data_IF_879320875131
#
_entry.id   IF_879320875131
#
_cell.length_a   1.000
_cell.length_b   1.000
_cell.length_c   1.000
_cell.angle_alpha   90.00
_cell.angle_beta   90.00
_cell.angle_gamma   90.00
#
_symmetry.space_group_name_H-M   'P 1'
#
loop_
_entity.id
_entity.type
_entity.pdbx_description
1 polymer ?
#
# COMPACT_ATOMS: atom_id res chain seq x y z
N UNK A 1 -18.18 5.37 -1.11
CA UNK A 1 -17.28 5.48 0.02
C UNK A 1 -15.74 5.45 -0.69
N UNK A 2 -14.57 6.15 -0.08
CA UNK A 2 -13.34 6.08 -1.11
C UNK A 2 -12.71 5.03 -0.55
N UNK A 3 -11.74 4.52 -1.76
CA UNK A 3 -10.79 3.52 -1.69
C UNK A 3 -9.32 3.71 -2.30
N UNK A 4 -8.63 3.22 -1.16
CA UNK A 4 -7.08 3.86 -1.65
C UNK A 4 -6.27 2.31 -1.47
N UNK A 5 -5.38 2.80 -2.46
CA UNK A 5 -3.94 1.62 -2.95
C UNK A 5 -3.21 2.16 -1.65
N UNK A 6 -2.68 0.88 -0.43
CA UNK A 6 -1.74 1.04 0.33
C UNK A 6 -0.37 0.90 -0.44
N UNK A 7 0.46 2.03 0.21
CA UNK A 7 1.96 1.74 -0.18
C UNK A 7 3.03 0.23 0.97
N UNK A 8 3.01 -0.02 -0.04
CA UNK A 8 3.67 -1.90 0.06
C UNK A 8 5.34 -1.56 -0.17
N UNK A 9 6.18 -1.36 0.66
CA UNK A 9 7.55 -1.54 -0.25
C UNK A 9 7.99 -2.73 -0.91
N UNK A 10 8.83 -2.19 -1.92
CA UNK A 10 9.44 -3.07 -2.97
C UNK A 10 8.35 -3.94 -4.05
N UNK A 11 6.41 -3.88 -3.52
CA UNK A 11 5.88 -4.73 -4.45
C UNK A 11 4.92 -3.49 -5.15
N UNK A 12 4.71 -2.28 -4.29
CA UNK A 12 3.74 -1.68 -4.88
C UNK A 12 4.25 0.21 -5.44
N UNK A 13 5.47 0.01 -6.56
CA UNK A 13 5.93 0.55 -6.87
C UNK A 13 5.66 0.97 -8.45
N UNK A 14 6.07 2.11 -9.16
CA UNK A 14 5.04 2.73 -10.26
C UNK A 14 4.71 1.59 -11.51
N UNK A 15 5.61 0.30 -11.57
CA UNK A 15 5.12 -0.31 -12.55
C UNK A 15 4.07 -1.19 -12.04
N UNK A 16 3.98 -1.82 -10.92
CA UNK A 16 2.64 -2.02 -10.31
C UNK A 16 1.04 -1.18 -9.99
N UNK A 17 1.75 0.32 -9.47
CA UNK A 17 0.59 0.88 -9.82
C UNK A 17 -0.21 1.65 -11.41
N UNK A 18 1.11 1.59 -11.98
CA UNK A 18 0.54 2.14 -13.74
C UNK A 18 -0.13 0.56 -14.42
N UNK A 19 -0.03 -0.63 -14.06
CA UNK A 19 -0.67 -1.66 -14.44
C UNK A 19 -1.63 -2.14 -13.20
N UNK A 20 -2.05 -1.43 -12.30
CA UNK A 20 -3.02 -1.98 -11.61
C UNK A 20 -4.14 -0.38 -11.89
N UNK A 21 -4.21 0.44 -12.13
CA UNK A 21 -4.68 1.25 -12.81
C UNK A 21 -5.13 1.66 -14.20
N UNK A 22 -4.83 0.82 -15.21
CA UNK A 22 -4.87 0.87 -16.34
C UNK A 22 -5.41 -0.37 -16.84
N UNK A 23 -5.39 -1.91 -15.91
CA UNK A 23 -6.35 -2.95 -15.64
C UNK A 23 -7.31 -2.76 -15.37
N UNK A 24 -7.17 -2.42 -14.10
CA UNK A 24 -9.20 -2.56 -12.48
C UNK A 24 -9.19 -1.02 -12.42
N UNK A 25 -8.55 -0.15 -12.17
CA UNK A 25 -8.98 0.78 -11.82
C UNK A 25 -9.39 0.83 -10.34
N UNK A 26 -10.09 1.70 -10.19
CA UNK A 26 -11.28 1.87 -8.90
C UNK A 26 -10.64 2.66 -7.78
N UNK A 27 -9.53 2.83 -7.52
CA UNK A 27 -8.77 3.72 -6.39
C UNK A 27 -8.94 5.34 -6.69
N UNK A 28 -9.10 5.86 -5.55
CA UNK A 28 -9.58 6.94 -5.25
C UNK A 28 -7.74 7.93 -5.51
N UNK A 29 -7.25 7.39 -4.37
CA UNK A 29 -5.73 7.49 -4.27
C UNK A 29 -4.67 6.30 -4.45
N UNK A 30 -3.64 6.55 -5.01
CA UNK A 30 -2.40 5.44 -4.82
C UNK A 30 -1.28 5.93 -4.06
N UNK A 31 -0.90 5.21 -2.79
CA UNK A 31 0.12 5.95 -2.24
C UNK A 31 1.49 4.93 -2.58
N UNK A 32 2.02 5.92 -2.92
CA UNK A 32 3.58 5.52 -3.17
C UNK A 32 4.47 4.90 -2.15
N UNK A 33 5.01 3.64 -2.12
CA UNK A 33 6.19 3.35 -0.85
C UNK A 33 6.94 4.36 -0.60
N UNK A 34 7.73 4.36 0.58
CA UNK A 34 7.78 5.63 1.07
C UNK A 34 9.60 5.79 0.72
N UNK A 35 9.65 7.02 1.09
CA UNK A 35 10.93 7.63 0.46
C UNK A 35 11.63 7.79 1.96
N UNK A 36 13.17 7.49 2.23
CA UNK A 36 13.83 6.91 3.14
C UNK A 36 14.75 8.55 3.27
N UNK A 37 14.60 9.74 3.57
CA UNK A 37 15.51 10.91 3.50
C UNK A 37 16.90 11.03 3.88
N UNK A 38 18.10 11.21 3.13
CA UNK A 38 19.29 11.08 3.15
C UNK A 38 19.72 12.66 3.58
N UNK A 39 20.89 12.50 4.15
CA UNK A 39 21.79 13.18 4.44
C UNK A 39 22.07 14.62 3.58
N UNK A 40 22.00 14.35 2.42
CA UNK A 40 22.29 14.72 1.02
C UNK A 40 20.78 15.36 0.33
N UNK A 41 19.76 15.28 0.67
CA UNK A 41 18.45 15.55 0.12
C UNK A 41 18.48 14.58 -1.27
N UNK A 42 18.75 13.49 -1.90
CA UNK A 42 18.89 12.57 -3.17
C UNK A 42 18.43 11.64 -3.07
N UNK A 43 16.82 12.17 -3.62
CA UNK A 43 16.04 10.53 -4.04
C UNK A 43 17.28 9.35 -4.76
N UNK A 44 17.15 8.46 -4.20
CA UNK A 44 17.29 6.98 -5.48
C UNK A 44 16.83 7.06 -6.71
N UNK A 45 17.70 6.19 -7.40
CA UNK A 45 16.80 5.93 -8.79
C UNK A 45 15.35 5.23 -8.61
N UNK A 46 14.89 4.51 -7.75
CA UNK A 46 14.07 4.03 -7.72
C UNK A 46 13.17 5.10 -6.99
N UNK A 47 13.23 5.52 -6.16
CA UNK A 47 12.54 6.67 -5.35
C UNK A 47 11.96 7.72 -6.49
N UNK A 48 13.24 8.11 -7.31
CA UNK A 48 12.54 9.38 -8.74
C UNK A 48 11.88 8.74 -9.85
N UNK A 49 11.95 7.67 -10.06
CA UNK A 49 11.04 6.38 -10.87
C UNK A 49 9.68 6.69 -9.90
N UNK A 50 9.58 6.53 -9.39
CA UNK A 50 8.21 5.91 -8.21
C UNK A 50 7.57 7.42 -8.33
N UNK A 51 8.05 8.16 -8.46
CA UNK A 51 7.90 9.67 -8.15
C UNK A 51 7.26 10.57 -9.37
N UNK A 52 7.85 10.10 -10.42
CA UNK A 52 7.91 10.82 -11.52
C UNK A 52 6.35 11.03 -12.04
N UNK A 53 6.01 12.09 -12.45
CA UNK A 53 4.67 12.51 -13.08
C UNK A 53 3.95 11.96 -14.42
N UNK A 54 5.08 11.30 -15.42
CA UNK A 54 5.05 10.47 -15.86
C UNK A 54 4.51 8.68 -15.80
N UNK A 55 4.48 8.56 -14.67
CA UNK A 55 5.08 7.17 -14.49
C UNK A 55 3.52 7.17 -13.16
N UNK A 56 2.89 8.40 -12.95
CA UNK A 56 1.13 8.45 -12.47
C UNK A 56 0.55 9.32 -12.99
N UNK A 57 0.62 9.65 -14.19
CA UNK A 57 -0.25 9.43 -15.03
C UNK A 57 -1.54 9.37 -14.95
N UNK A 58 -2.63 10.41 -14.61
CA UNK A 58 -3.78 9.47 -14.30
C UNK A 58 -4.28 9.28 -12.96
N UNK A 59 -3.15 9.10 -12.12
CA UNK A 59 -3.58 8.87 -10.87
C UNK A 59 -3.43 9.94 -9.66
N UNK A 60 -4.31 9.86 -8.94
CA UNK A 60 -4.50 10.64 -7.43
C UNK A 60 -2.83 10.16 -6.86
N UNK A 61 -1.53 10.54 -7.48
CA UNK A 61 -0.67 9.49 -6.28
C UNK A 61 -0.21 10.11 -5.35
N UNK A 62 -0.06 9.75 -3.81
CA UNK A 62 0.60 10.32 -3.13
C UNK A 62 2.25 10.21 -2.13
N UNK A 63 2.75 10.55 -2.36
CA UNK A 63 4.13 9.99 -2.02
C UNK A 63 4.10 9.67 -0.75
N UNK A 64 4.73 8.95 0.69
CA UNK A 64 4.86 8.75 1.81
C UNK A 64 6.51 8.79 1.90
N UNK A 65 6.58 9.91 3.13
CA UNK A 65 8.15 10.05 3.76
C UNK A 65 8.12 9.23 5.18
N UNK A 66 8.94 8.51 5.28
CA UNK A 66 9.72 7.70 6.57
C UNK A 66 10.60 8.31 7.12
N UNK A 67 10.59 8.84 8.03
CA UNK A 67 11.47 10.20 8.95
C UNK A 67 10.94 9.97 10.00
N UNK A 68 11.81 10.23 11.57
CA UNK A 68 11.60 11.15 12.40
C UNK A 68 12.18 12.05 12.43
N UNK A 69 13.15 12.86 11.69
CA UNK A 69 13.57 14.57 11.74
C UNK A 69 12.61 15.04 10.80
N UNK A 70 12.29 16.38 11.53
CA UNK A 70 11.50 17.31 10.74
C UNK A 70 11.69 17.90 9.30
N UNK A 71 13.57 18.50 9.87
CA UNK A 71 14.13 19.00 8.49
C UNK A 71 14.27 17.95 7.38
N UNK A 72 14.25 16.92 7.42
CA UNK A 72 14.36 16.05 6.65
C UNK A 72 12.94 15.55 5.85
N UNK A 73 12.08 15.63 6.49
CA UNK A 73 10.50 15.73 5.79
C UNK A 73 10.24 17.22 5.33
N UNK A 74 10.71 18.29 6.01
CA UNK A 74 10.11 19.32 5.31
C UNK A 74 10.84 19.57 3.80
N UNK A 75 12.10 19.13 3.52
CA UNK A 75 13.34 19.12 2.21
C UNK A 75 12.98 18.22 1.11
N UNK A 76 12.26 17.18 1.99
CA UNK A 76 11.40 15.99 0.68
C UNK A 76 10.09 16.47 0.61
N UNK A 77 9.45 17.35 1.17
CA UNK A 77 7.93 17.70 0.78
C UNK A 77 8.08 18.57 -0.29
N UNK A 78 8.96 19.40 0.18
CA UNK A 78 9.20 20.93 -0.97
C UNK A 78 10.31 19.89 -2.49
N UNK A 79 11.12 19.25 -2.26
CA UNK A 79 11.58 18.36 -3.49
C UNK A 79 10.22 17.73 -3.92
N UNK A 80 8.85 17.40 -3.22
CA UNK A 80 8.10 16.66 -4.10
C UNK A 80 7.26 17.31 -4.81
N UNK A 81 7.12 18.79 -3.81
CA UNK A 81 6.34 19.78 -4.46
C UNK A 81 6.81 20.08 -5.91
N UNK A 82 7.90 20.11 -6.24
CA UNK A 82 9.03 20.53 -7.72
C UNK A 82 8.05 19.76 -8.24
N UNK A 83 8.00 18.32 -8.28
CA UNK A 83 7.60 17.17 -8.60
C UNK A 83 5.59 17.86 -9.42
N UNK A 84 5.06 18.80 -8.56
CA UNK A 84 3.57 18.70 -8.41
C UNK A 84 3.15 17.94 -7.48
N UNK A 85 3.46 17.31 -6.59
CA UNK A 85 2.05 16.49 -5.50
C UNK A 85 1.78 18.17 -4.97
N UNK A 86 0.58 17.78 -4.08
CA UNK A 86 0.01 18.70 -3.20
C UNK A 86 0.10 18.31 -1.63
N UNK A 87 0.29 16.93 -1.38
CA UNK A 87 -0.34 16.07 -0.72
C UNK A 87 1.43 15.25 -0.36
N UNK A 88 1.24 15.05 0.92
CA UNK A 88 2.71 13.92 1.31
C UNK A 88 1.76 13.20 2.73
N UNK A 89 2.17 11.94 2.37
CA UNK A 89 2.16 11.08 3.89
C UNK A 89 3.04 10.70 4.75
N UNK A 90 3.18 11.06 5.86
CA UNK A 90 4.04 10.01 7.10
C UNK A 90 3.98 8.98 7.54
N UNK A 91 4.68 8.45 7.18
CA UNK A 91 4.60 7.27 7.60
C UNK A 91 5.06 6.88 8.99
N UNK A 92 4.00 6.26 9.81
CA UNK A 92 4.10 5.72 11.40
C UNK A 92 3.77 4.38 11.25
N UNK A 93 3.57 4.07 10.85
CA UNK A 93 3.39 2.45 10.35
C UNK A 93 4.43 1.25 9.89
N UNK A 94 5.40 1.55 9.42
CA UNK A 94 6.15 0.24 9.26
C UNK A 94 6.55 -0.47 10.27
N UNK A 95 6.69 -1.97 10.17
CA UNK A 95 6.85 -2.44 11.40
C UNK A 95 8.46 -3.12 11.27
N UNK A 96 8.78 -2.76 10.46
CA UNK A 96 9.50 -3.79 9.73
C UNK A 96 10.73 -3.20 10.76
N UNK A 97 12.00 -4.16 11.46
CA UNK A 97 12.48 -4.40 12.27
C UNK A 97 14.04 -3.39 11.81
N UNK A 98 14.49 -3.07 10.64
CA UNK A 98 15.41 -2.48 10.19
C UNK A 98 15.04 -0.53 10.70
N UNK A 99 13.41 -0.41 10.60
CA UNK A 99 13.10 0.72 10.61
C UNK A 99 12.93 1.06 11.62
N UNK A 100 12.65 0.55 12.56
CA UNK A 100 11.24 0.64 14.11
C UNK A 100 12.80 0.47 14.89
N UNK A 101 13.86 -0.08 14.91
CA UNK A 101 15.15 -0.03 15.83
C UNK A 101 15.77 1.62 15.39
N UNK A 102 15.65 1.82 14.49
CA UNK A 102 15.96 3.50 13.96
C UNK A 102 14.85 4.43 14.93
N UNK A 103 13.86 3.97 15.52
CA UNK A 103 12.75 4.85 15.85
C UNK A 103 11.76 5.52 14.93
N UNK A 104 11.53 5.12 13.31
CA UNK A 104 11.06 5.70 12.37
C UNK A 104 9.82 4.81 12.57
N UNK A 105 9.05 4.87 11.30
CA UNK A 105 7.69 4.20 11.36
C UNK A 105 7.02 3.75 12.55
N UNK A 106 6.74 2.53 12.64
CA UNK A 106 6.09 2.47 13.77
C UNK A 106 6.67 2.70 15.08
N UNK A 107 8.22 2.75 15.22
CA UNK A 107 8.93 2.89 16.10
C UNK A 107 9.29 4.06 16.66
N UNK A 108 8.35 5.30 16.06
CA UNK A 108 8.02 6.48 16.40
C UNK A 108 7.13 6.84 17.47
N UNK A 109 6.24 5.62 17.32
CA UNK A 109 5.19 5.93 18.54
C UNK A 109 5.40 5.88 19.73
N UNK A 110 6.58 4.65 19.98
CA UNK A 110 7.41 4.69 21.21
C UNK A 110 7.56 6.08 21.96
N UNK A 111 7.56 7.58 21.33
CA UNK A 111 7.49 8.27 21.67
C UNK A 111 6.88 9.90 21.00
N UNK A 112 5.86 9.75 21.76
CA UNK A 112 4.92 10.14 21.64
C UNK A 112 5.38 12.04 22.26
N UNK A 113 6.42 12.41 23.18
CA UNK A 113 6.51 13.77 23.44
C UNK A 113 7.64 14.39 22.10
N UNK A 114 8.66 13.07 21.66
CA UNK A 114 9.07 13.51 20.10
C UNK A 114 8.52 13.60 19.12
N UNK A 115 7.01 12.91 18.57
CA UNK A 115 6.43 12.91 17.92
C UNK A 115 5.66 14.26 17.98
N UNK A 116 5.09 14.59 18.97
CA UNK A 116 4.32 15.75 18.99
C UNK A 116 5.34 16.87 18.90
N UNK A 117 6.60 16.86 19.05
CA UNK A 117 7.30 18.38 18.55
C UNK A 117 7.57 18.02 17.78
N UNK A 118 7.70 17.11 16.61
CA UNK A 118 7.84 16.87 15.04
C UNK A 118 6.68 17.32 14.22
N UNK A 119 5.89 16.81 14.59
CA UNK A 119 4.46 17.00 14.17
C UNK A 119 4.39 18.45 14.06
N UNK A 120 4.88 18.94 15.05
CA UNK A 120 4.55 20.87 15.24
C UNK A 120 5.24 21.38 14.86
N UNK A 121 6.24 20.86 14.34
CA UNK A 121 7.02 21.52 13.43
C UNK A 121 6.93 21.54 11.61
N UNK A 122 6.53 19.68 11.66
CA UNK A 122 6.05 20.26 10.09
C UNK A 122 4.73 20.98 9.39
N UNK A 123 3.94 20.95 10.37
CA UNK A 123 2.61 21.41 10.38
C UNK A 123 3.20 23.08 10.48
N UNK A 124 3.80 23.82 11.01
CA UNK A 124 4.15 25.07 10.74
C UNK A 124 4.96 25.31 9.88
N UNK A 125 5.92 24.79 9.05
CA UNK A 125 6.27 25.12 8.01
C UNK A 125 6.47 24.66 7.07
N UNK A 126 5.65 22.85 6.58
CA UNK A 126 5.09 22.59 5.46
C UNK A 126 3.78 22.98 4.76
N UNK A 127 4.10 23.85 3.20
CA UNK A 127 2.57 24.02 3.15
C UNK A 127 1.85 23.43 2.29
N UNK A 128 2.17 21.75 2.42
CA UNK A 128 1.37 21.11 2.01
C UNK A 128 0.69 19.95 2.61
N UNK A 129 -0.42 19.23 2.02
CA UNK A 129 -1.24 19.05 2.65
C UNK A 129 -0.42 17.97 3.43
N UNK A 130 -0.91 17.38 4.56
CA UNK A 130 -0.04 16.37 5.55
C UNK A 130 -1.34 15.09 5.79
N UNK A 131 -1.24 13.78 4.98
CA UNK A 131 -1.51 12.74 5.98
C UNK A 131 -0.80 11.96 6.54
N UNK A 132 -1.26 11.27 7.55
CA UNK A 132 -0.51 10.20 8.39
C UNK A 132 -1.02 9.02 8.31
N UNK A 133 0.01 7.93 8.04
CA UNK A 133 -0.72 6.56 8.22
C UNK A 133 -0.11 5.69 9.15
N UNK A 134 -0.79 4.88 10.22
CA UNK A 134 -0.08 4.84 12.00
C UNK A 134 -0.98 3.51 11.92
N UNK A 135 -0.26 2.89 12.96
CA UNK A 135 -1.01 1.95 13.92
C UNK A 135 -1.41 2.15 15.15
N UNK A 136 -1.77 1.38 15.89
CA UNK A 136 -2.49 1.82 17.37
C UNK A 136 -1.72 1.69 18.26
N UNK A 137 -0.55 1.53 18.10
CA UNK A 137 0.79 1.89 18.93
C UNK A 137 1.60 0.49 19.16
N UNK A 138 2.98 0.55 19.93
CA UNK A 138 4.01 -0.64 19.54
C UNK A 138 3.54 -1.59 20.41
N UNK A 139 3.63 -1.74 21.55
CA UNK A 139 2.67 -2.98 21.99
C UNK A 139 1.30 -3.49 22.68
N UNK A 140 0.77 -2.45 23.18
CA UNK A 140 -0.69 -2.34 23.66
C UNK A 140 -1.60 -0.97 22.28
N UNK A 141 -3.09 -1.65 22.39
CA UNK A 141 -3.71 -0.87 21.44
C UNK A 141 -4.29 0.21 22.57
N UNK A 142 -4.31 0.15 23.54
CA UNK A 142 -4.42 1.39 24.81
C UNK A 142 -3.64 2.74 24.85
N UNK A 143 -2.52 2.62 24.19
CA UNK A 143 -1.49 3.67 23.39
C UNK A 143 -1.98 4.39 22.32
N UNK A 144 -2.88 3.81 21.86
CA UNK A 144 -3.55 5.00 20.92
C UNK A 144 -4.37 5.64 21.17
N UNK A 145 -4.64 6.19 22.67
CA UNK A 145 -5.51 7.59 22.91
C UNK A 145 -4.88 8.58 23.16
N UNK A 146 -3.55 8.30 23.49
CA UNK A 146 -2.54 9.70 23.62
C UNK A 146 -2.05 9.70 22.28
N UNK A 147 -1.67 8.59 21.54
CA UNK A 147 -1.40 9.13 20.05
C UNK A 147 -2.67 9.86 19.30
N UNK A 148 -3.86 9.51 19.12
CA UNK A 148 -4.97 9.83 18.64
C UNK A 148 -5.01 11.49 19.24
N UNK A 149 -4.83 11.76 20.63
CA UNK A 149 -4.60 13.13 21.30
C UNK A 149 -4.04 14.15 20.95
N UNK A 150 -2.55 13.46 20.45
CA UNK A 150 -1.84 14.30 19.52
C UNK A 150 -1.92 14.56 18.32
N UNK A 151 -2.48 14.00 17.19
CA UNK A 151 -2.82 13.99 16.02
C UNK A 151 -4.21 14.81 16.41
N UNK A 152 -4.67 14.72 16.98
CA UNK A 152 -6.17 15.92 17.15
C UNK A 152 -5.55 17.47 17.14
N UNK A 153 -4.45 17.77 17.55
CA UNK A 153 -3.56 18.80 17.23
C UNK A 153 -4.18 19.63 16.20
N UNK A 154 -3.62 18.48 15.35
CA UNK A 154 -3.16 19.04 13.89
C UNK A 154 -4.01 19.09 12.63
N UNK A 155 -4.06 19.62 11.73
CA UNK A 155 -5.20 19.56 10.62
C UNK A 155 -4.45 18.71 9.38
N UNK A 156 -4.65 17.89 9.85
CA UNK A 156 -4.04 16.33 9.15
C UNK A 156 -5.56 16.46 7.95
N UNK A 157 -4.59 16.19 6.65
CA UNK A 157 -5.48 15.66 5.42
C UNK A 157 -6.36 14.52 5.76
N UNK A 158 -5.57 13.48 6.39
CA UNK A 158 -6.66 12.12 6.54
C UNK A 158 -5.69 11.64 7.85
N UNK A 159 -6.06 10.50 8.57
CA UNK A 159 -5.58 9.66 9.55
C UNK A 159 -6.22 8.15 9.05
N UNK A 160 -5.59 7.26 8.45
CA UNK A 160 -5.33 6.44 8.11
C UNK A 160 -4.91 5.41 9.02
N UNK A 161 -5.51 4.44 9.42
CA UNK A 161 -5.12 3.80 10.81
C UNK A 161 -4.91 2.44 10.80
N UNK A 162 -4.29 1.51 10.53
CA UNK A 162 -3.91 0.09 10.88
C UNK A 162 -4.20 -0.14 11.71
N UNK A 163 -5.36 -1.47 12.18
CA UNK A 163 -6.12 -1.72 13.49
C UNK A 163 -4.89 -2.59 13.97
N UNK A 164 -3.69 -2.35 14.26
CA UNK A 164 -2.96 -3.43 14.63
C UNK A 164 -1.71 -2.67 15.10
N UNK A 165 -1.22 -3.15 16.71
CA UNK A 165 -0.03 -2.60 17.32
C UNK A 165 1.22 -3.27 16.66
N UNK A 166 2.00 -2.74 16.50
CA UNK A 166 3.34 -3.07 15.80
C UNK A 166 3.78 -4.77 16.15
N UNK A 167 3.77 -4.84 17.29
CA UNK A 167 4.47 -6.17 17.78
C UNK A 167 3.59 -7.30 16.76
N UNK A 168 2.30 -7.11 16.25
CA UNK A 168 1.67 -7.95 15.64
C UNK A 168 2.11 -8.05 14.00
N UNK A 169 2.57 -6.93 13.86
CA UNK A 169 3.06 -7.24 12.12
C UNK A 169 1.55 -7.14 10.87
N UNK A 170 1.36 -8.17 11.01
CA UNK A 170 0.13 -8.85 10.11
C UNK A 170 -0.11 -10.06 10.60
N UNK A 171 -0.22 -10.15 11.50
CA UNK A 171 -0.82 -11.67 12.22
C UNK A 171 -2.08 -10.72 13.02
N UNK A 172 -2.62 -11.86 13.91
CA UNK A 172 -3.34 -11.02 14.57
C UNK A 172 -4.91 -10.41 14.20
N UNK A 173 -5.96 -10.54 14.46
CA UNK A 173 -6.96 -9.88 13.54
C UNK A 173 -6.83 -8.42 14.16
N UNK A 174 -7.45 -7.09 13.32
CA UNK A 174 -7.05 -5.94 13.76
C UNK A 174 -8.36 -5.79 14.52
N UNK A 175 -8.39 -4.84 15.86
CA UNK A 175 -8.87 -4.16 16.60
C UNK A 175 -9.74 -3.66 15.94
N UNK A 176 -10.90 -3.85 15.97
CA UNK A 176 -12.05 -2.74 15.72
C UNK A 176 -12.35 -1.94 16.69
N UNK A 177 -12.59 -2.39 17.92
CA UNK A 177 -13.50 -1.54 18.79
C UNK A 177 -11.81 -0.13 19.42
N UNK A 178 -10.99 -0.67 19.37
CA UNK A 178 -10.01 0.53 19.49
C UNK A 178 -9.73 1.58 17.84
N UNK A 179 -9.88 1.08 17.06
CA UNK A 179 -10.56 1.44 15.64
C UNK A 179 -12.00 3.02 15.74
N UNK A 180 -12.85 1.89 16.45
CA UNK A 180 -13.79 2.89 16.79
C UNK A 180 -13.95 3.89 17.34
N UNK A 181 -12.64 4.11 18.42
CA UNK A 181 -12.30 5.11 18.90
C UNK A 181 -11.51 6.60 17.95
N UNK A 182 -11.04 6.25 17.01
CA UNK A 182 -10.21 7.03 16.13
C UNK A 182 -11.83 7.20 15.41
N UNK A 183 -12.93 6.52 14.88
CA UNK A 183 -14.15 7.32 13.91
C UNK A 183 -14.87 8.19 14.84
N UNK A 184 -14.59 7.47 16.33
CA UNK A 184 -15.79 8.76 17.16
C UNK A 184 -15.13 10.24 17.33
N UNK A 185 -13.82 10.24 17.63
CA UNK A 185 -13.05 10.88 18.46
C UNK A 185 -12.12 11.44 17.49
N UNK A 186 -11.76 11.05 16.58
CA UNK A 186 -10.97 12.13 15.41
C UNK A 186 -11.41 13.25 14.88
N UNK A 187 -10.18 14.46 14.61
CA UNK A 187 -11.09 15.28 14.26
C UNK A 187 -11.19 16.00 12.64
N UNK A 188 -9.81 15.02 12.13
CA UNK A 188 -9.30 14.64 10.47
C UNK A 188 -10.28 13.48 10.10
N UNK A 189 -10.48 13.52 9.03
CA UNK A 189 -10.89 12.41 7.92
C UNK A 189 -10.35 11.25 8.05
N UNK A 190 -10.89 9.83 8.88
CA UNK A 190 -10.30 8.96 8.87
C UNK A 190 -10.91 7.78 7.84
N UNK A 191 -9.45 7.38 7.72
CA UNK A 191 -9.62 5.96 6.89
C UNK A 191 -8.95 4.69 7.70
N UNK A 192 -9.99 3.97 7.17
CA UNK A 192 -9.71 2.51 7.74
C UNK A 192 -8.61 1.39 6.90
N UNK A 193 -7.88 0.86 7.58
CA UNK A 193 -6.26 0.03 7.01
C UNK A 193 -6.53 -1.42 8.03
N UNK A 194 -6.59 -2.51 7.19
CA UNK A 194 -6.64 -4.00 7.82
C UNK A 194 -7.17 -4.89 6.55
N UNK A 195 -7.69 -6.01 7.60
CA UNK A 195 -8.04 -7.23 6.38
C UNK A 195 -9.02 -7.09 5.62
N UNK A 196 -8.64 -6.57 4.43
CA UNK A 196 -9.66 -5.87 3.53
C UNK A 196 -9.91 -7.20 2.12
N UNK A 197 -10.03 -8.07 2.25
CA UNK A 197 -9.45 -9.24 0.89
C UNK A 197 -10.76 -9.15 0.27
N UNK A 198 -12.38 -8.96 0.24
CA UNK A 198 -13.26 -9.46 -0.19
C UNK A 198 -14.52 -7.62 -0.01
N UNK A 199 -15.36 -7.74 -1.11
CA UNK A 199 -16.61 -6.84 -0.73
C UNK A 199 -17.00 -6.27 -0.08
N UNK A 200 -17.11 -7.67 1.04
CA UNK A 200 -17.96 -8.07 2.22
C UNK A 200 -17.67 -7.72 3.27
N UNK A 201 -16.11 -7.68 3.54
CA UNK A 201 -15.22 -6.98 4.53
C UNK A 201 -15.84 -5.58 4.75
N UNK A 202 -15.90 -4.58 3.40
CA UNK A 202 -16.11 -3.45 3.22
C UNK A 202 -17.92 -3.02 3.59
N UNK A 203 -18.67 -4.15 3.60
CA UNK A 203 -19.99 -4.05 4.14
C UNK A 203 -20.21 -4.28 5.80
N UNK A 204 -19.48 -5.00 6.46
CA UNK A 204 -19.21 -5.15 7.54
C UNK A 204 -18.58 -3.97 8.35
N UNK A 205 -17.71 -3.84 7.63
CA UNK A 205 -17.09 -2.06 8.11
C UNK A 205 -18.12 -1.24 8.27
N UNK A 206 -18.99 -0.98 7.27
CA UNK A 206 -20.13 0.32 6.85
C UNK A 206 -21.19 0.08 8.32
N UNK A 207 -21.34 -1.12 8.34
CA UNK A 207 -22.51 -1.92 9.16
C UNK A 207 -22.26 -1.42 10.55
N UNK A 208 -20.63 -1.43 10.94
CA UNK A 208 -20.41 -1.58 12.55
C UNK A 208 -19.75 0.43 12.01
N UNK A 209 -19.52 0.75 11.38
CA UNK A 209 -18.97 2.34 11.67
C UNK A 209 -19.71 2.89 10.14
N UNK A 210 -21.03 3.36 10.29
CA UNK A 210 -22.18 4.07 9.23
C UNK A 210 -21.57 5.18 8.82
N UNK A 211 -20.26 6.10 9.87
CA UNK A 211 -19.66 7.44 9.13
C UNK A 211 -18.25 7.28 8.46
N UNK A 212 -17.70 6.06 8.35
CA UNK A 212 -16.71 5.61 7.57
C UNK A 212 -17.31 5.72 6.23
N UNK A 213 -16.04 6.26 5.25
CA UNK A 213 -16.38 6.70 4.21
C UNK A 213 -15.04 6.53 3.41
N UNK A 214 -14.14 6.03 4.18
CA UNK A 214 -12.73 5.66 3.55
C UNK A 214 -12.25 4.40 4.02
N UNK A 215 -11.83 3.49 3.11
CA UNK A 215 -10.90 2.50 3.60
C UNK A 215 -9.27 2.34 2.59
N UNK A 216 -8.38 1.61 3.46
CA UNK A 216 -7.45 1.38 2.52
C UNK A 216 -7.20 0.10 2.20
N UNK A 217 -6.72 -0.64 1.03
CA UNK A 217 -6.62 -1.80 0.77
C UNK A 217 -5.13 -1.82 0.48
N UNK A 218 -4.29 -3.19 1.05
CA UNK A 218 -2.94 -3.48 0.70
C UNK A 218 -3.03 -5.40 0.11
N UNK A 219 -2.59 -6.06 1.13
CA UNK A 219 -3.07 -7.57 0.52
C UNK A 219 -4.01 -7.96 0.08
N UNK A 220 -5.08 -7.30 0.37
CA UNK A 220 -6.08 -7.73 -0.86
C UNK A 220 -6.42 -7.42 -1.88
N UNK A 221 -5.46 -5.93 -2.32
CA UNK A 221 -5.34 -6.15 -4.16
C UNK A 221 -4.57 -6.85 -4.44
N UNK A 222 -3.29 -7.44 -4.01
CA UNK A 222 -2.27 -7.92 -4.26
C UNK A 222 -2.94 -9.76 -4.68
N UNK A 223 -3.74 -9.66 -3.60
CA UNK A 223 -4.33 -11.15 -3.97
C UNK A 223 -5.92 -10.90 -5.05
N UNK A 224 -5.84 -9.94 -5.12
CA UNK A 224 -7.20 -9.52 -6.21
C UNK A 224 -7.11 -8.35 -6.68
N UNK A 225 -6.68 -8.16 -7.73
CA UNK A 225 -6.25 -6.20 -8.28
C UNK A 225 -7.57 -6.10 -8.67
N UNK A 226 -8.84 -6.56 -9.07
CA UNK A 226 -10.23 -6.18 -9.44
C UNK A 226 -10.80 -5.64 -7.94
N UNK A 227 -10.30 -6.05 -6.61
CA UNK A 227 -11.15 -5.77 -5.59
C UNK A 227 -11.30 -4.45 -5.25
N UNK A 228 -10.86 -3.40 -5.99
CA UNK A 228 -11.56 -2.08 -5.70
C UNK A 228 -12.59 -1.83 -6.80
N UNK A 229 -12.60 -2.74 -8.01
CA UNK A 229 -13.61 -2.52 -8.75
C UNK A 229 -15.24 -3.10 -7.94
N UNK A 230 -14.52 -4.58 -7.94
CA UNK A 230 -16.03 -5.55 -6.87
C UNK A 230 -16.31 -4.97 -6.00
N UNK A 231 -15.58 -4.14 -4.98
CA UNK A 231 -15.97 -3.07 -3.74
C UNK A 231 -17.43 -2.02 -4.33
N UNK A 232 -17.02 -1.68 -5.24
CA UNK A 232 -17.53 -0.43 -6.02
C UNK A 232 -18.56 -1.00 -6.98
N UNK A 233 -19.33 -2.56 -6.93
CA UNK A 233 -20.30 -3.19 -7.66
C UNK A 233 -19.53 -3.62 -9.07
N UNK A 234 -18.60 -3.89 -9.37
CA UNK A 234 -18.40 -3.97 -10.51
C UNK A 234 -18.31 -5.51 -10.95
N UNK A 235 -17.58 -5.70 -11.78
CA UNK A 235 -17.41 -7.53 -11.93
C UNK A 235 -16.08 -7.95 -11.67
N UNK A 236 -15.68 -9.23 -11.07
CA UNK A 236 -14.64 -9.48 -10.59
C UNK A 236 -13.81 -9.68 -12.34
N UNK A 237 -12.52 -9.80 -11.63
CA UNK A 237 -11.32 -10.33 -12.69
C UNK A 237 -11.94 -10.90 -13.49
N UNK A 238 -11.49 -10.93 -14.86
CA UNK A 238 -11.45 -12.23 -15.72
C UNK A 238 -10.03 -12.80 -16.19
N UNK A 239 -9.59 -13.44 -16.44
CA UNK A 239 -8.15 -14.42 -16.81
C UNK A 239 -7.57 -13.76 -17.61
N UNK A 240 -8.11 -13.04 -18.95
CA UNK A 240 -7.29 -12.08 -19.71
C UNK A 240 -7.24 -11.37 -18.96
N UNK A 241 -7.53 -10.35 -18.28
CA UNK A 241 -7.28 -9.22 -17.61
C UNK A 241 -6.30 -9.43 -16.21
N UNK A 242 -6.53 -10.49 -15.68
CA UNK A 242 -4.77 -11.00 -15.23
C UNK A 242 -3.56 -11.25 -15.61
N UNK A 243 -4.03 -12.04 -17.01
CA UNK A 243 -2.92 -12.16 -17.84
C UNK A 243 -2.39 -11.08 -18.64
N UNK A 244 -3.18 -9.80 -19.17
CA UNK A 244 -2.90 -8.37 -19.04
C UNK A 244 -1.58 -7.66 -18.08
N UNK A 245 -2.37 -7.87 -17.50
CA UNK A 245 -1.68 -7.09 -15.65
C UNK A 245 -0.30 -7.85 -15.41
N UNK A 246 -0.39 -9.06 -15.56
CA UNK A 246 0.95 -9.83 -15.80
C UNK A 246 1.65 -9.49 -16.94
N UNK A 247 1.35 -9.55 -17.75
CA UNK A 247 2.09 -9.09 -18.98
C UNK A 247 2.91 -7.84 -19.00
N UNK A 248 2.02 -6.81 -18.69
CA UNK A 248 2.41 -5.22 -18.68
C UNK A 248 3.65 -5.31 -17.90
N UNK A 249 3.52 -5.95 -16.64
CA UNK A 249 4.37 -5.63 -15.42
C UNK A 249 5.94 -6.42 -15.66
N UNK A 250 5.86 -7.84 -16.52
CA UNK A 250 6.66 -8.43 -17.07
C UNK A 250 7.41 -7.69 -18.00
N UNK A 251 6.63 -7.15 -19.06
CA UNK A 251 7.46 -6.67 -19.82
C UNK A 251 8.13 -5.19 -19.19
N UNK A 252 7.96 -4.40 -18.45
CA UNK A 252 8.24 -2.86 -17.75
C UNK A 252 9.18 -3.45 -16.91
N UNK A 253 9.65 -4.56 -16.34
CA UNK A 253 10.46 -5.26 -15.60
C UNK A 253 11.74 -5.30 -16.14
N UNK A 254 11.36 -6.20 -17.59
CA UNK A 254 12.25 -6.37 -18.83
C UNK A 254 13.07 -5.25 -18.85
N UNK A 255 12.10 -4.28 -19.41
CA UNK A 255 13.06 -2.62 -19.95
C UNK A 255 13.86 -2.14 -18.66
N UNK A 256 13.00 -2.29 -17.90
CA UNK A 256 13.78 -1.40 -16.59
C UNK A 256 15.10 -2.09 -15.79
N UNK A 257 14.86 -3.35 -15.69
CA UNK A 257 15.93 -4.41 -15.01
C UNK A 257 16.70 -5.20 -15.72
N UNK A 258 17.86 -4.97 -15.65
CA UNK A 258 19.40 -5.91 -15.88
C UNK A 258 19.29 -7.77 -15.09
N UNK A 259 19.02 -8.45 -16.31
CA UNK A 259 19.26 -9.39 -15.69
C UNK A 259 18.34 -10.63 -15.63
N UNK A 260 18.11 -11.40 -15.46
CA UNK A 260 16.84 -12.70 -15.17
C UNK A 260 16.71 -12.36 -13.72
N UNK A 261 17.39 -12.63 -12.51
CA UNK A 261 17.46 -12.86 -11.22
C UNK A 261 16.40 -11.68 -10.71
N UNK A 262 16.43 -10.22 -11.35
CA UNK A 262 16.33 -8.83 -10.53
C UNK A 262 14.71 -9.06 -10.84
N UNK A 263 14.38 -9.34 -12.64
CA UNK A 263 13.60 -9.53 -12.96
C UNK A 263 12.23 -10.63 -12.22
N UNK A 264 12.89 -11.83 -12.11
CA UNK A 264 12.34 -12.72 -11.31
C UNK A 264 11.98 -12.71 -9.91
N UNK A 265 12.85 -11.53 -9.23
CA UNK A 265 12.98 -11.30 -8.04
C UNK A 265 11.33 -10.45 -8.02
N UNK A 266 11.09 -9.38 -8.56
CA UNK A 266 9.78 -9.05 -8.39
C UNK A 266 8.52 -9.75 -9.19
N UNK A 267 8.84 -10.62 -10.01
CA UNK A 267 7.57 -11.50 -10.68
C UNK A 267 7.32 -12.44 -9.82
N UNK A 268 8.18 -13.05 -8.90
CA UNK A 268 8.14 -14.48 -8.19
C UNK A 268 7.41 -13.93 -6.53
N UNK A 269 7.53 -12.51 -6.38
CA UNK A 269 7.12 -12.05 -4.99
C UNK A 269 5.34 -11.81 -5.57
N UNK A 270 5.10 -11.50 -6.96
CA UNK A 270 3.51 -10.94 -7.06
C UNK A 270 2.75 -12.41 -7.27
N UNK A 271 3.54 -13.49 -8.05
CA UNK A 271 3.13 -14.44 -8.06
C UNK A 271 3.08 -15.30 -6.54
N UNK A 272 3.25 -15.40 -5.45
CA UNK A 272 2.82 -15.52 -4.26
C UNK A 272 1.87 -14.87 -3.84
N UNK A 273 1.39 -13.72 -4.48
CA UNK A 273 -0.14 -13.34 -4.46
C UNK A 273 -1.13 -13.68 -5.15
N UNK A 274 -0.48 -13.77 -6.80
CA UNK A 274 -2.18 -13.83 -7.35
C UNK A 274 -2.02 -15.36 -7.67
N UNK A 275 -0.81 -16.38 -7.50
CA UNK A 275 -1.31 -17.51 -7.85
C UNK A 275 -2.70 -18.20 -6.97
N UNK A 276 -2.80 -17.89 -5.69
CA UNK A 276 -4.28 -18.48 -5.13
C UNK A 276 -5.41 -18.46 -5.82
N UNK A 277 -5.53 -17.42 -7.54
CA UNK A 277 -6.37 -16.84 -7.92
C UNK A 277 -6.94 -18.29 -8.28
N UNK A 278 -6.15 -19.34 -8.97
CA UNK A 278 -6.21 -19.87 -9.51
C UNK A 278 -6.48 -21.61 -9.09
N UNK A 279 -7.41 -22.20 -10.30
CA UNK A 279 -7.38 -23.68 -10.02
C UNK A 279 -5.98 -24.36 -9.56
N UNK A 280 -6.16 -25.69 -9.27
CA UNK A 280 -4.68 -26.39 -9.42
C UNK A 280 -3.55 -25.90 -9.51
N UNK A 281 -3.38 -24.21 -8.43
CA UNK A 281 -1.90 -23.78 -8.62
C UNK A 281 -0.85 -24.08 -7.95
N UNK A 282 -1.04 -25.04 -6.94
CA UNK A 282 -0.08 -25.22 -6.38
C UNK A 282 1.13 -25.85 -7.36
N UNK A 283 0.99 -26.99 -8.09
CA UNK A 283 2.31 -27.26 -9.00
C UNK A 283 3.03 -25.96 -9.80
N UNK A 284 2.13 -24.85 -10.23
CA UNK A 284 2.33 -23.99 -11.43
C UNK A 284 3.24 -22.70 -10.36
N UNK A 285 2.69 -22.32 -9.25
CA UNK A 285 3.32 -21.10 -8.09
C UNK A 285 4.63 -22.44 -7.54
N UNK A 286 5.02 -23.39 -7.59
CA UNK A 286 5.88 -24.39 -7.31
C UNK A 286 6.84 -24.15 -9.07
N UNK A 287 6.53 -24.19 -9.59
CA UNK A 287 7.23 -24.27 -11.30
C UNK A 287 7.77 -22.81 -11.12
N UNK A 288 7.25 -21.44 -10.70
CA UNK A 288 7.22 -20.55 -11.17
C UNK A 288 8.48 -19.85 -9.86
N UNK A 289 7.84 -20.12 -8.85
CA UNK A 289 9.32 -19.93 -7.60
C UNK A 289 10.34 -20.87 -8.48
N UNK A 290 10.59 -21.91 -8.70
CA UNK A 290 12.23 -22.94 -9.07
C UNK A 290 12.84 -21.83 -10.14
N UNK A 291 11.72 -21.44 -11.33
CA UNK A 291 12.63 -20.45 -12.07
C UNK A 291 13.45 -19.57 -12.53
N UNK A 292 14.97 -20.16 -12.98
CA UNK A 292 16.51 -19.06 -12.23
C UNK A 292 16.20 -18.25 -13.89
N UNK A 293 15.89 -18.74 -14.79
CA UNK A 293 15.43 -17.84 -16.05
C UNK A 293 14.43 -17.68 -16.42
N UNK A 294 14.35 -16.42 -17.56
CA UNK A 294 12.84 -15.64 -17.77
C UNK A 294 12.19 -16.25 -18.47
N UNK A 295 13.02 -17.40 -19.69
CA UNK A 295 12.30 -18.08 -20.72
C UNK A 295 11.60 -19.53 -19.35
N UNK A 296 12.14 -19.83 -19.06
CA UNK A 296 11.43 -21.28 -18.03
C UNK A 296 10.29 -20.78 -17.10
N UNK A 297 10.61 -19.05 -16.54
CA UNK A 297 9.20 -18.55 -15.63
C UNK A 297 8.10 -18.18 -16.94
N UNK A 298 8.28 -17.69 -18.37
CA UNK A 298 7.48 -17.46 -18.79
C UNK A 298 6.33 -18.65 -19.57
N UNK A 299 7.43 -20.21 -19.67
CA UNK A 299 6.69 -21.17 -20.06
C UNK A 299 5.68 -21.99 -18.56
N UNK A 300 6.16 -21.72 -18.05
CA UNK A 300 5.25 -22.16 -16.36
C UNK A 300 4.40 -21.13 -16.32
N UNK A 301 4.68 -19.60 -16.80
CA UNK A 301 3.20 -18.75 -16.60
C UNK A 301 2.37 -19.27 -17.65
N UNK A 302 2.54 -19.83 -18.96
CA UNK A 302 1.93 -19.71 -20.20
C UNK A 302 1.18 -20.96 -19.68
N UNK A 303 1.66 -22.35 -18.81
CA UNK A 303 1.16 -23.43 -18.66
C UNK A 303 -0.12 -22.90 -18.01
N UNK A 304 0.39 -22.26 -16.99
CA UNK A 304 -0.47 -21.72 -16.32
C UNK A 304 -2.07 -21.58 -16.52
N UNK A 305 -1.84 -20.54 -17.37
CA UNK A 305 -2.86 -19.52 -18.19
C UNK A 305 -3.71 -20.40 -18.93
N UNK A 306 -3.01 -21.53 -19.88
CA UNK A 306 -3.68 -22.30 -20.75
C UNK A 306 -4.07 -23.24 -19.75
N UNK A 307 -4.05 -24.28 -18.58
CA UNK A 307 -4.21 -25.10 -18.15
C UNK A 307 -5.58 -24.82 -17.30
N UNK A 308 -5.56 -23.46 -16.31
CA UNK A 308 -5.93 -23.32 -15.43
C UNK A 308 -7.08 -22.39 -15.36
N UNK A 309 -8.24 -22.35 -14.70
CA UNK A 309 -8.81 -21.11 -14.34
C UNK A 309 -9.12 -20.36 -13.17
N UNK A 310 -9.78 -19.39 -13.27
CA UNK A 310 -9.56 -18.54 -11.91
C UNK A 310 -11.10 -19.40 -11.57
N UNK A 311 -10.90 -19.05 -9.89
CA UNK A 311 -11.95 -19.54 -8.77
C UNK A 311 -12.66 -18.98 -9.14
N UNK A 312 -14.03 -19.27 -9.06
CA UNK A 312 -15.59 -18.57 -9.28
C UNK A 312 -15.81 -17.85 -10.71
N UNK A 313 -14.73 -18.31 -11.93
CA UNK A 313 -15.16 -18.39 -13.09
C UNK A 313 -16.23 -19.46 -13.22
N UNK A 314 -17.28 -19.80 -13.42
CA UNK A 314 -18.18 -20.72 -14.46
C UNK A 314 -17.44 -21.57 -15.83
N UNK A 315 -17.05 -22.59 -16.35
CA UNK A 315 -16.26 -22.89 -17.47
C UNK A 315 -17.56 -22.35 -18.48
N UNK A 316 -16.41 -21.26 -19.36
CA UNK A 316 -17.24 -20.99 -20.50
C UNK A 316 -18.15 -22.93 -21.28
N UNK A 317 -19.31 -22.26 -21.28
CA UNK A 317 -20.01 -23.60 -22.17
C UNK A 317 -19.59 -23.68 -23.54
N UNK A 318 -18.72 -24.77 -23.76
CA UNK A 318 -18.29 -25.18 -25.06
C UNK A 318 -19.33 -25.47 -26.44
#
# INVERSE_FOLDING_TARGET
>A
MKIYLAPLEGITGYTYRRALYQCFGGFDKYFIPFILPNQKGHLSTREKKDIMPENNEGMYAVPQILTKNAEDFIQTAETLQEYGYNEVNLNLGCPSKTVVTKGRGAGFLDRPDELDKFLDEIFRKCDMKISIKTRLGMDDPEEFEDLLTIYNKYPLEELIVHARVQKDYYKNTPRLETFGEAVERAKSPVCYNGDIVAAEDCIRLQEMFPTLDCIMTGRGTLKNPALAREIRGGAPASKEEIRRFHDMMYNEYCEDLSGDRNILFRMKELWSYLAPMFTNNKKYAKKIKKAEKCVVYENAVRELFSCEQLIGEEPEES
#
